data_IF_740620424615
#
_entry.id   IF_740620424615
#
_cell.length_a   1.000
_cell.length_b   1.000
_cell.length_c   1.000
_cell.angle_alpha   90.00
_cell.angle_beta   90.00
_cell.angle_gamma   90.00
#
_symmetry.space_group_name_H-M   'P 1'
#
loop_
_entity.id
_entity.type
_entity.pdbx_description
1 polymer ?
#
# COMPACT_ATOMS: atom_id res chain seq x y z
N UNK A 1 -1.26 -57.65 12.35
CA UNK A 1 -0.80 -56.45 11.99
C UNK A 1 -0.70 -55.71 10.53
N UNK A 2 -1.18 -54.38 11.35
CA UNK A 2 -0.89 -53.11 10.14
C UNK A 2 -2.52 -52.92 9.99
N UNK A 3 -3.18 -52.03 10.77
CA UNK A 3 -4.09 -51.06 10.34
C UNK A 3 -3.61 -49.67 11.13
N UNK A 4 -2.53 -49.30 11.07
CA UNK A 4 -1.74 -47.66 11.90
C UNK A 4 -1.18 -47.06 11.27
N UNK A 5 -1.64 -46.53 9.90
CA UNK A 5 -0.52 -46.16 8.84
C UNK A 5 -1.12 -44.73 8.19
N UNK A 6 -2.42 -44.43 8.19
CA UNK A 6 -2.94 -43.44 7.38
C UNK A 6 -3.84 -42.64 7.75
N UNK A 7 -4.11 -42.50 8.77
CA UNK A 7 -4.80 -41.33 9.76
C UNK A 7 -3.79 -39.98 10.15
N UNK A 8 -2.93 -40.04 10.29
CA UNK A 8 -1.57 -39.35 10.40
C UNK A 8 -0.74 -38.32 9.15
N UNK A 9 -0.86 -38.66 8.47
CA UNK A 9 -0.60 -37.90 7.07
C UNK A 9 -1.79 -36.41 6.62
N UNK A 10 -2.68 -36.59 6.85
CA UNK A 10 -3.53 -35.14 6.20
C UNK A 10 -3.85 -34.42 7.58
N UNK A 11 -3.46 -34.59 9.02
CA UNK A 11 -3.52 -33.27 9.51
C UNK A 11 -2.25 -32.60 9.76
N UNK A 12 -0.93 -32.88 8.78
CA UNK A 12 -0.15 -32.00 8.82
C UNK A 12 0.01 -30.75 7.58
N UNK A 13 -1.00 -31.71 6.84
CA UNK A 13 -1.04 -30.28 5.56
C UNK A 13 -1.88 -28.78 6.02
N UNK A 14 -2.50 -28.88 7.21
CA UNK A 14 -3.84 -27.69 7.66
C UNK A 14 -2.83 -26.80 8.61
N UNK A 15 -1.82 -27.34 9.07
CA UNK A 15 -0.42 -26.36 9.93
C UNK A 15 0.23 -25.58 9.50
N UNK A 16 0.23 -25.32 8.08
CA UNK A 16 1.36 -24.46 7.33
C UNK A 16 0.97 -23.38 6.35
N UNK A 17 -0.70 -22.97 6.75
CA UNK A 17 -1.12 -22.01 6.19
C UNK A 17 -0.95 -20.80 7.08
N UNK A 18 0.23 -20.79 8.11
CA UNK A 18 0.53 -19.53 8.43
C UNK A 18 0.67 -18.46 7.54
N UNK A 19 -0.64 -17.69 7.09
CA UNK A 19 -0.55 -16.12 6.64
C UNK A 19 0.00 -15.21 7.59
N UNK A 20 1.58 -14.79 7.64
CA UNK A 20 2.43 -14.11 8.49
C UNK A 20 1.33 -12.87 8.14
N UNK A 21 0.92 -12.18 9.19
CA UNK A 21 -0.26 -10.89 8.89
C UNK A 21 1.22 -9.46 8.36
N UNK A 22 0.69 -9.23 7.56
CA UNK A 22 1.76 -7.76 7.12
C UNK A 22 2.07 -6.98 8.41
N UNK A 23 2.89 -6.60 8.51
CA UNK A 23 3.68 -5.38 9.49
C UNK A 23 2.95 -4.26 9.40
N UNK A 24 2.51 -3.71 10.09
CA UNK A 24 2.33 -2.48 10.48
C UNK A 24 3.16 -1.28 10.70
N UNK A 25 2.66 -0.50 10.06
CA UNK A 25 3.62 0.90 10.04
C UNK A 25 2.72 2.15 10.37
N UNK A 26 2.40 2.43 11.62
CA UNK A 26 1.79 4.22 12.14
C UNK A 26 2.49 4.94 11.17
N UNK A 27 1.61 5.58 10.87
CA UNK A 27 1.79 7.06 10.02
C UNK A 27 1.89 7.91 10.61
N UNK A 28 1.79 9.24 11.06
CA UNK A 28 1.73 10.52 11.94
C UNK A 28 1.04 9.72 13.03
N UNK A 29 1.36 8.84 13.39
CA UNK A 29 1.05 8.36 14.79
C UNK A 29 -0.27 7.85 14.50
N UNK A 30 -0.64 7.62 14.02
CA UNK A 30 -1.59 6.38 13.68
C UNK A 30 -2.12 5.20 14.92
N UNK A 31 -3.51 4.91 15.77
CA UNK A 31 -3.26 4.29 16.47
C UNK A 31 -3.71 2.55 15.63
N UNK A 32 -2.44 1.69 16.01
CA UNK A 32 -2.20 0.73 15.51
C UNK A 32 -3.20 -0.44 15.64
N UNK A 33 -4.04 -0.16 17.08
CA UNK A 33 -4.81 -1.25 17.51
C UNK A 33 -6.34 -0.67 17.67
N UNK A 34 -6.75 0.14 17.22
CA UNK A 34 -7.89 1.05 17.25
C UNK A 34 -8.64 1.26 15.59
N UNK A 35 -8.99 0.27 15.30
CA UNK A 35 -9.93 0.35 13.69
C UNK A 35 -10.70 0.76 13.74
N UNK A 36 -11.59 1.74 14.97
CA UNK A 36 -12.68 3.05 14.96
C UNK A 36 -12.36 4.28 14.47
N UNK A 37 -11.12 4.04 14.38
CA UNK A 37 -10.27 5.70 14.32
C UNK A 37 -9.31 5.28 13.12
N UNK A 38 -9.00 4.14 12.63
CA UNK A 38 -8.05 3.72 11.22
C UNK A 38 -8.26 3.80 9.98
N UNK A 39 -7.65 3.11 9.23
CA UNK A 39 -8.00 3.23 7.81
C UNK A 39 -6.30 2.50 7.64
N UNK A 40 -6.50 0.85 6.78
CA UNK A 40 -5.15 0.75 5.88
C UNK A 40 -5.07 0.80 4.47
N UNK A 41 -3.99 1.03 4.37
CA UNK A 41 -3.40 1.53 3.10
C UNK A 41 -2.24 0.49 2.91
N UNK A 42 -2.69 -0.17 1.42
CA UNK A 42 -1.99 -1.44 1.27
C UNK A 42 -0.99 -0.70 -0.60
N UNK A 43 0.38 -0.83 -0.47
CA UNK A 43 0.88 -0.40 -1.81
C UNK A 43 0.68 -1.43 -2.72
N UNK A 44 0.03 -0.96 -3.63
CA UNK A 44 -0.57 -1.97 -4.64
C UNK A 44 0.61 -1.49 -6.01
N UNK A 45 0.73 -0.60 -7.01
CA UNK A 45 1.50 -0.51 -7.86
C UNK A 45 1.86 0.90 -8.07
N UNK A 46 1.45 1.42 -6.97
CA UNK A 46 2.12 2.47 -6.69
C UNK A 46 2.69 2.58 -5.28
N UNK A 47 3.62 3.44 -4.92
CA UNK A 47 4.08 3.40 -4.12
C UNK A 47 3.77 4.72 -2.98
N UNK A 48 3.61 4.77 -1.87
CA UNK A 48 2.90 5.60 -0.83
C UNK A 48 4.39 5.75 -0.09
N UNK A 49 3.86 7.72 -0.35
CA UNK A 49 5.43 8.63 0.18
C UNK A 49 4.86 10.03 0.64
N UNK A 50 4.03 10.27 1.07
CA UNK A 50 3.45 11.22 1.79
C UNK A 50 1.70 10.77 2.41
N UNK A 51 1.70 12.41 3.45
CA UNK A 51 0.02 12.15 4.23
C UNK A 51 0.04 13.77 4.37
N UNK A 52 -1.28 14.04 3.56
CA UNK A 52 -1.78 15.63 3.64
C UNK A 52 -0.20 16.57 3.85
N UNK A 53 0.53 16.19 3.01
CA UNK A 53 1.98 17.31 2.47
C UNK A 53 2.74 17.25 3.50
N UNK A 54 2.60 16.12 4.03
CA UNK A 54 3.97 15.47 4.58
C UNK A 54 4.80 14.63 3.95
N UNK A 55 5.72 14.59 4.07
CA UNK A 55 6.50 13.32 3.19
C UNK A 55 6.61 11.74 4.52
N UNK A 56 6.59 10.87 4.35
CA UNK A 56 7.25 9.76 5.08
C UNK A 56 8.62 10.08 5.64
N UNK A 57 8.56 8.96 6.71
CA UNK A 57 10.45 8.79 6.90
C UNK A 57 11.26 8.14 6.36
N UNK A 58 12.04 8.10 5.94
CA UNK A 58 12.66 7.43 4.92
C UNK A 58 13.13 5.83 6.25
N UNK A 59 13.15 6.23 7.46
CA UNK A 59 12.96 4.65 8.57
C UNK A 59 11.48 4.04 8.11
N UNK A 60 10.56 4.83 8.05
CA UNK A 60 8.93 4.49 8.05
C UNK A 60 8.42 3.92 6.44
N UNK A 61 9.68 3.95 5.41
CA UNK A 61 9.56 3.37 4.01
C UNK A 61 10.08 2.20 3.80
N UNK A 62 9.26 1.11 3.99
CA UNK A 62 9.90 -0.15 4.09
C UNK A 62 10.68 -0.59 2.18
N UNK A 63 11.55 -1.46 2.50
CA UNK A 63 11.83 -1.95 1.49
C UNK A 63 10.20 -2.60 0.72
N UNK A 64 10.31 -2.46 -0.44
CA UNK A 64 9.13 -2.74 -1.78
C UNK A 64 8.84 -4.12 -1.68
N UNK A 65 10.14 -5.28 -1.22
CA UNK A 65 9.53 -6.45 -1.43
C UNK A 65 8.83 -6.87 0.01
N UNK A 66 8.82 -6.14 1.66
CA UNK A 66 8.50 -6.10 2.52
C UNK A 66 6.82 -6.41 2.40
N UNK A 67 6.63 -7.78 3.11
CA UNK A 67 5.08 -7.40 3.10
C UNK A 67 4.62 -6.47 4.10
N UNK A 68 4.15 -4.96 3.86
CA UNK A 68 4.04 -4.01 4.65
C UNK A 68 2.28 -3.55 4.76
N UNK A 69 1.66 -2.87 5.70
CA UNK A 69 0.68 -1.96 5.30
C UNK A 69 0.77 -0.47 6.09
N UNK A 70 0.43 0.43 6.02
CA UNK A 70 0.45 1.59 6.12
C UNK A 70 -1.24 1.68 7.26
N UNK A 71 -0.88 1.80 8.62
CA UNK A 71 -1.84 2.33 9.39
C UNK A 71 -2.31 4.31 9.09
N UNK A 72 -3.01 4.64 9.41
CA UNK A 72 -3.48 5.79 9.09
C UNK A 72 -4.77 6.37 9.66
N UNK A 73 -4.98 7.66 9.65
CA UNK A 73 -6.37 7.77 10.63
C UNK A 73 -7.19 7.81 9.61
N UNK A 74 -8.49 7.47 9.94
CA UNK A 74 -9.65 7.41 9.19
C UNK A 74 -10.11 9.04 8.62
N UNK A 75 -10.64 9.53 7.60
CA UNK A 75 -11.18 10.70 7.13
C UNK A 75 -10.59 10.75 6.28
N UNK A 76 -10.56 12.44 5.21
CA UNK A 76 -9.80 12.87 4.67
C UNK A 76 -8.79 13.35 4.59
N UNK A 77 -8.01 12.31 3.33
CA UNK A 77 -6.32 12.59 2.86
C UNK A 77 -6.02 12.88 2.03
N UNK A 78 -4.86 13.47 1.87
CA UNK A 78 -4.28 13.69 0.52
C UNK A 78 -3.32 12.66 0.29
N UNK A 79 -3.25 11.76 -0.26
CA UNK A 79 -2.05 10.61 -0.57
C UNK A 79 -1.10 11.08 -1.32
N UNK A 80 -0.16 11.28 -0.96
CA UNK A 80 1.31 11.46 -1.79
C UNK A 80 1.67 10.06 -2.18
N UNK A 81 1.57 9.88 -3.74
CA UNK A 81 2.23 8.33 -4.19
C UNK A 81 3.04 8.47 -5.65
N UNK A 82 3.67 7.48 -5.67
CA UNK A 82 4.35 7.92 -7.02
C UNK A 82 5.08 6.04 -7.77
N UNK A 83 5.07 5.75 -9.08
CA UNK A 83 5.33 4.50 -9.40
C UNK A 83 6.33 3.66 -9.61
N UNK A 84 7.62 4.89 -9.28
CA UNK A 84 9.12 4.54 -8.98
C UNK A 84 9.13 4.55 -7.92
N UNK A 85 9.92 3.68 -7.13
CA UNK A 85 10.49 4.14 -5.62
C UNK A 85 11.96 4.17 -6.29
N UNK A 86 13.04 5.33 -5.39
CA UNK A 86 14.48 4.87 -5.74
C UNK A 86 14.93 3.61 -5.51
N UNK A 87 15.48 3.70 -6.37
CA UNK A 87 16.48 1.89 -6.30
C UNK A 87 15.91 1.04 -7.16
N UNK A 88 15.06 1.19 -7.51
CA UNK A 88 14.04 0.25 -8.52
C UNK A 88 14.01 1.16 -9.88
N UNK A 89 14.94 1.30 -10.86
CA UNK A 89 14.85 1.78 -11.92
C UNK A 89 14.02 0.82 -12.71
N UNK A 90 13.09 1.05 -13.29
CA UNK A 90 12.43 0.20 -14.49
C UNK A 90 12.65 0.78 -15.69
N UNK A 91 13.35 0.82 -16.90
CA UNK A 91 13.70 1.08 -18.13
C UNK A 91 12.24 0.66 -18.76
N UNK A 92 11.53 1.40 -19.31
CA UNK A 92 11.63 3.09 -19.71
C UNK A 92 10.26 3.44 -19.23
N UNK A 93 9.83 3.09 -18.29
CA UNK A 93 8.72 4.38 -17.15
C UNK A 93 9.60 5.24 -16.84
N UNK A 94 8.59 6.58 -16.79
CA UNK A 94 8.76 7.91 -16.59
C UNK A 94 8.39 7.72 -15.17
N UNK A 95 9.19 8.67 -14.38
CA UNK A 95 8.42 9.00 -12.75
C UNK A 95 7.46 9.61 -12.81
N UNK A 96 6.20 9.15 -12.05
CA UNK A 96 5.01 10.04 -11.86
C UNK A 96 4.57 10.70 -10.74
N UNK A 97 4.09 11.32 -10.15
CA UNK A 97 4.00 11.62 -8.69
C UNK A 97 2.37 11.95 -8.86
N UNK A 98 1.65 11.45 -8.18
CA UNK A 98 0.32 12.30 -7.41
C UNK A 98 0.04 12.36 -6.49
N UNK A 99 -1.25 13.13 -6.24
CA UNK A 99 -1.99 13.45 -4.94
C UNK A 99 -3.28 13.23 -5.14
N UNK A 100 -3.45 11.99 -4.21
CA UNK A 100 -5.03 11.70 -4.55
C UNK A 100 -5.91 11.93 -3.14
N UNK A 101 -6.66 12.70 -3.46
CA UNK A 101 -7.64 12.89 -2.53
C UNK A 101 -8.34 12.10 -1.80
N UNK A 102 -8.67 11.32 -1.03
CA UNK A 102 -9.40 10.40 -0.44
C UNK A 102 -10.26 10.48 0.64
N UNK A 103 -11.61 9.57 0.88
CA UNK A 103 -12.14 9.99 2.21
C UNK A 103 -11.95 8.66 3.03
N UNK A 104 -11.13 8.18 3.75
CA UNK A 104 -10.78 6.71 4.00
C UNK A 104 -11.71 6.67 5.34
N UNK A 105 -12.88 5.19 5.51
CA UNK A 105 -13.54 5.09 5.97
C UNK A 105 -12.93 4.01 7.76
N UNK A 106 -13.36 3.98 8.94
CA UNK A 106 -12.70 3.55 9.75
C UNK A 106 -13.14 2.21 9.69
N UNK A 107 -12.02 1.39 9.98
CA UNK A 107 -11.65 -0.06 10.11
C UNK A 107 -11.65 -0.42 8.38
N UNK A 108 -11.55 0.08 7.48
CA UNK A 108 -11.93 -0.30 6.15
C UNK A 108 -10.29 -0.39 5.71
N UNK A 109 -10.17 -1.26 4.86
CA UNK A 109 -8.44 -1.47 3.86
C UNK A 109 -8.76 -1.31 2.69
N UNK A 110 -7.81 -0.58 2.43
CA UNK A 110 -7.39 -0.11 0.71
C UNK A 110 -5.96 -0.21 -0.15
N UNK A 111 -5.84 -0.23 -1.44
CA UNK A 111 -5.05 -0.81 -1.87
C UNK A 111 -4.79 0.48 -2.94
N UNK A 112 -3.81 1.18 -3.00
CA UNK A 112 -3.37 2.51 -3.77
C UNK A 112 -2.75 1.85 -5.34
N UNK A 113 -2.87 1.76 -6.50
CA UNK A 113 -2.60 1.76 -8.08
C UNK A 113 -2.79 2.46 -8.72
N UNK A 114 -1.81 2.47 -9.68
CA UNK A 114 -2.32 3.08 -10.91
C UNK A 114 -2.36 2.13 -12.17
N UNK A 115 -3.32 2.71 -12.55
CA UNK A 115 -3.97 2.18 -14.05
C UNK A 115 -2.95 2.71 -15.18
N UNK A 116 -2.27 1.63 -15.58
CA UNK A 116 -1.16 2.38 -16.45
C UNK A 116 -1.21 2.76 -18.03
N UNK A 117 -2.44 2.15 -18.00
CA UNK A 117 -2.88 2.53 -19.46
C UNK A 117 -3.42 4.31 -19.53
N UNK A 118 -3.83 4.71 -18.71
CA UNK A 118 -4.29 6.13 -18.66
C UNK A 118 -3.70 6.79 -17.80
N UNK A 119 -2.88 6.30 -16.73
CA UNK A 119 -1.89 6.86 -16.07
C UNK A 119 -2.76 7.60 -15.13
N UNK A 120 -3.69 6.94 -14.94
CA UNK A 120 -4.50 7.33 -13.37
C UNK A 120 -4.19 6.46 -12.43
N UNK A 121 -3.59 7.69 -11.23
CA UNK A 121 -3.87 6.20 -9.97
C UNK A 121 -5.06 6.64 -8.98
N UNK A 122 -5.30 5.09 -8.42
CA UNK A 122 -6.60 5.52 -8.13
C UNK A 122 -6.12 4.39 -6.45
N UNK A 123 -7.62 4.94 -6.00
CA UNK A 123 -7.07 4.09 -4.03
C UNK A 123 -8.41 3.54 -4.25
N UNK A 124 -8.54 1.59 -4.37
CA UNK A 124 -10.04 0.86 -4.00
C UNK A 124 -9.84 0.40 -2.93
N UNK A 125 -11.14 0.10 -2.15
CA UNK A 125 -11.30 -0.47 -1.18
C UNK A 125 -10.96 -2.18 -1.50
N UNK A 126 -10.18 -3.37 -0.22
CA UNK A 126 -9.48 -4.62 -1.05
C UNK A 126 -11.04 -5.44 -0.54
N UNK A 127 -11.83 -5.09 0.32
CA UNK A 127 -13.19 -6.39 0.40
C UNK A 127 -14.28 -6.21 -0.91
N UNK A 128 -14.48 -5.58 -2.01
CA UNK A 128 -14.87 -4.85 -3.00
C UNK A 128 -14.52 -4.54 -4.00
N UNK A 129 -13.49 -3.79 -3.78
CA UNK A 129 -12.47 -3.34 -5.49
C UNK A 129 -13.08 -2.50 -5.80
N UNK A 130 -14.02 -1.20 -5.32
CA UNK A 130 -14.91 0.06 -5.34
C UNK A 130 -13.76 0.91 -5.74
N UNK A 131 -13.24 2.04 -6.78
CA UNK A 131 -12.84 2.89 -6.64
C UNK A 131 -12.92 3.79 -5.78
N UNK A 132 -12.43 4.64 -4.67
CA UNK A 132 -12.91 5.26 -4.02
C UNK A 132 -12.60 6.81 -4.26
N UNK A 133 -11.12 7.00 -5.08
CA UNK A 133 -10.36 8.20 -5.72
C UNK A 133 -9.62 7.65 -7.08
N UNK A 134 -9.59 9.08 -7.72
CA UNK A 134 -8.72 8.75 -8.99
C UNK A 134 -8.07 10.31 -8.75
N UNK A 135 -6.88 10.38 -9.06
CA UNK A 135 -5.53 11.44 -9.86
C UNK A 135 -4.70 11.47 -10.82
N UNK A 136 -5.04 12.55 -11.70
CA UNK A 136 -4.01 12.57 -12.65
C UNK A 136 -2.54 12.91 -11.89
N UNK A 137 -1.70 12.43 -12.44
CA UNK A 137 -0.16 13.30 -12.15
C UNK A 137 -0.58 14.21 -12.31
N UNK A 138 0.49 14.88 -10.85
CA UNK A 138 0.97 16.18 -11.15
C UNK A 138 2.45 16.97 -11.08
N UNK A 139 3.03 15.54 -11.72
CA UNK A 139 4.30 16.09 -12.11
C UNK A 139 5.17 15.08 -12.42
N UNK A 140 5.36 15.05 -13.90
CA UNK A 140 5.73 13.54 -14.54
C UNK A 140 7.24 14.09 -15.03
N UNK A 141 8.64 13.31 -14.43
CA UNK A 141 9.91 13.61 -15.22
C UNK A 141 10.37 12.20 -15.42
N UNK A 142 12.01 12.42 -15.59
CA UNK A 142 12.31 11.05 -16.32
C UNK A 142 13.09 10.39 -14.92
N UNK A 143 12.86 8.86 -15.03
CA UNK A 143 13.15 8.44 -13.48
C UNK A 143 14.24 8.54 -12.80
N UNK A 144 15.61 9.15 -13.80
CA UNK A 144 16.80 9.58 -12.81
C UNK A 144 16.74 11.32 -12.25
N UNK A 145 15.36 11.91 -11.99
CA UNK A 145 15.86 13.13 -11.59
C UNK A 145 15.46 13.95 -10.37
N UNK A 146 15.50 12.62 -9.41
CA UNK A 146 15.59 12.91 -7.58
C UNK A 146 14.18 12.86 -7.01
N UNK A 147 13.48 12.29 -7.64
CA UNK A 147 12.16 12.23 -6.80
C UNK A 147 10.79 13.01 -7.12
N UNK A 148 9.73 12.87 -6.27
CA UNK A 148 8.75 14.04 -6.77
C UNK A 148 9.04 15.40 -5.71
N UNK A 149 8.14 16.19 -6.50
CA UNK A 149 8.11 17.56 -5.78
C UNK A 149 7.14 18.07 -4.53
N UNK A 150 7.31 17.09 -3.57
CA UNK A 150 5.71 17.25 -2.41
C UNK A 150 5.71 18.51 -1.92
N UNK A 151 6.20 19.40 -2.14
CA UNK A 151 5.39 20.99 -2.36
C UNK A 151 4.05 21.80 -2.24
#
# INVERSE_FOLDING_TARGET
MRRFSKGIILLSFFLLAACSKPRQIAVNGAPLHEPSKTAILQEGSLFFRGLDGKHLDLSDTPNPYDNVVFVVTAGKHVIGAMNIQGGHIVMPEDLRCYKIEADLQPGMEYMIAEDKERHLAYVKRKDNGVRIATAKPFETQVAYSGGCNWK
#
